data_IF_577689156580
#
_entry.id   IF_577689156580
#
_cell.length_a   1.000
_cell.length_b   1.000
_cell.length_c   1.000
_cell.angle_alpha   90.00
_cell.angle_beta   90.00
_cell.angle_gamma   90.00
#
_symmetry.space_group_name_H-M   'P 1'
#
loop_
_entity.id
_entity.type
_entity.pdbx_description
1 polymer ?
#
# COMPACT_ATOMS: atom_id res chain seq x y z
N UNK A 1 -25.05 24.23 24.17
CA UNK A 1 -23.50 23.54 24.37
C UNK A 1 -23.46 23.47 22.82
N UNK A 2 -21.82 24.26 22.68
CA UNK A 2 -21.25 24.05 21.16
C UNK A 2 -20.77 22.68 21.25
N UNK A 3 -20.86 21.74 20.34
CA UNK A 3 -20.59 20.30 20.15
C UNK A 3 -18.76 20.66 19.39
N UNK A 4 -17.81 20.50 20.38
CA UNK A 4 -16.34 20.70 19.73
C UNK A 4 -16.41 19.76 19.25
N UNK A 5 -16.42 20.25 17.72
CA UNK A 5 -15.98 19.37 16.50
C UNK A 5 -14.17 19.16 16.49
N UNK A 6 -13.91 17.94 17.11
CA UNK A 6 -12.55 17.56 16.90
C UNK A 6 -12.43 17.98 15.11
N UNK A 7 -11.26 19.15 14.82
CA UNK A 7 -10.93 19.56 13.80
C UNK A 7 -9.80 17.72 13.53
N UNK A 8 -10.10 17.17 12.94
CA UNK A 8 -9.30 15.99 12.05
C UNK A 8 -8.12 16.69 11.54
N UNK A 9 -7.20 16.83 12.65
CA UNK A 9 -5.88 16.79 11.40
C UNK A 9 -5.62 15.94 10.43
N UNK A 10 -6.12 16.96 9.13
CA UNK A 10 -5.23 16.01 7.91
C UNK A 10 -3.92 15.92 7.95
N UNK A 11 -3.80 14.46 7.78
CA UNK A 11 -2.52 14.08 7.73
C UNK A 11 -2.26 14.23 6.22
N UNK A 12 -2.47 14.50 5.32
CA UNK A 12 -2.20 14.77 4.14
C UNK A 12 -2.83 16.26 3.22
N UNK A 13 -2.10 16.79 2.81
CA UNK A 13 -2.64 18.46 1.73
C UNK A 13 -3.19 17.18 0.69
N UNK A 14 -4.68 17.39 0.46
CA UNK A 14 -4.81 16.46 -0.57
C UNK A 14 -4.78 17.36 -2.07
N UNK A 15 -4.39 18.50 -1.88
CA UNK A 15 -4.73 19.88 -2.93
C UNK A 15 -3.19 19.58 -3.31
N UNK A 16 -2.09 19.45 -2.42
CA UNK A 16 -0.73 20.00 -3.13
C UNK A 16 -0.47 18.21 -3.15
N UNK A 17 -1.28 17.28 -3.12
CA UNK A 17 -0.65 15.73 -3.83
C UNK A 17 -1.29 15.85 -5.25
N UNK A 18 -2.65 16.00 -5.19
CA UNK A 18 -2.86 16.17 -6.58
C UNK A 18 -2.37 17.23 -7.50
N UNK A 19 -1.67 18.47 -7.09
CA UNK A 19 -0.82 18.91 -7.95
C UNK A 19 0.88 18.21 -8.11
N UNK A 20 0.89 17.73 -7.34
CA UNK A 20 2.08 16.90 -7.73
C UNK A 20 1.93 15.67 -9.08
N UNK A 21 1.31 14.93 -8.70
CA UNK A 21 0.95 13.70 -9.63
C UNK A 21 0.10 15.11 -11.25
N UNK A 22 -0.91 16.00 -11.24
CA UNK A 22 -0.46 16.71 -12.45
C UNK A 22 0.67 17.18 -12.80
N UNK A 23 1.90 17.23 -12.55
CA UNK A 23 3.05 18.32 -12.75
C UNK A 23 3.89 16.93 -13.52
N UNK A 24 3.62 15.37 -12.17
CA UNK A 24 4.40 14.41 -12.68
C UNK A 24 3.54 13.82 -14.13
N UNK A 25 2.48 13.90 -14.52
CA UNK A 25 1.46 13.38 -15.38
C UNK A 25 1.55 14.31 -16.63
N UNK A 26 2.08 15.98 -16.59
CA UNK A 26 2.45 16.40 -17.63
C UNK A 26 4.25 16.77 -17.90
N UNK A 27 5.13 16.67 -17.13
CA UNK A 27 6.56 16.11 -16.99
C UNK A 27 7.22 15.44 -17.76
N UNK A 28 6.59 14.23 -17.94
CA UNK A 28 6.88 12.95 -18.51
C UNK A 28 6.97 12.29 -17.18
N UNK A 29 6.19 10.96 -16.87
CA UNK A 29 5.95 10.18 -15.59
C UNK A 29 7.09 9.07 -15.46
N UNK A 30 7.95 9.19 -14.47
CA UNK A 30 8.71 8.28 -14.20
C UNK A 30 7.85 6.67 -13.34
N UNK A 31 7.52 5.78 -14.12
CA UNK A 31 6.82 5.00 -14.28
C UNK A 31 7.33 3.46 -13.78
N UNK A 32 8.27 3.14 -13.48
CA UNK A 32 9.14 1.83 -13.27
C UNK A 32 8.65 1.04 -11.84
N UNK A 33 8.25 1.37 -10.83
CA UNK A 33 7.85 1.20 -9.80
C UNK A 33 6.25 1.23 -9.73
N UNK A 34 5.42 1.87 -10.46
CA UNK A 34 4.88 1.10 -11.21
C UNK A 34 4.20 0.14 -11.94
N UNK A 35 4.87 0.02 -13.25
CA UNK A 35 5.25 -1.35 -13.86
C UNK A 35 5.78 -1.91 -13.20
N UNK A 36 6.37 -2.44 -12.04
CA UNK A 36 6.61 -3.39 -11.75
C UNK A 36 5.69 -3.77 -10.43
N UNK A 37 5.04 -3.00 -9.77
CA UNK A 37 3.87 -3.19 -9.14
C UNK A 37 2.89 -3.93 -9.63
N UNK A 38 2.62 -2.92 -10.25
CA UNK A 38 1.44 -3.68 -11.76
C UNK A 38 1.48 -5.13 -12.01
N UNK A 39 2.88 -5.61 -12.23
CA UNK A 39 3.23 -7.01 -12.67
C UNK A 39 3.23 -7.67 -11.97
N UNK A 40 3.55 -7.44 -9.91
CA UNK A 40 3.38 -8.42 -9.36
C UNK A 40 1.83 -8.68 -8.80
N UNK A 41 1.36 -7.46 -9.10
CA UNK A 41 0.00 -7.70 -8.48
C UNK A 41 -0.48 -9.01 -9.66
N UNK A 42 -0.93 -8.65 -11.05
CA UNK A 42 -1.33 -9.17 -12.30
C UNK A 42 -0.70 -11.05 -12.11
N UNK A 43 0.82 -11.12 -11.68
CA UNK A 43 0.97 -12.96 -11.19
C UNK A 43 0.70 -13.07 -10.14
N UNK A 44 0.19 -12.27 -8.79
CA UNK A 44 -0.52 -12.72 -7.70
C UNK A 44 -2.18 -13.05 -8.04
N UNK A 45 -2.71 -12.01 -9.15
CA UNK A 45 -3.87 -12.38 -9.94
C UNK A 45 -4.23 -14.01 -10.24
N UNK A 46 -3.09 -14.55 -11.49
CA UNK A 46 -3.30 -15.56 -12.23
C UNK A 46 -2.79 -17.00 -11.04
N UNK A 47 -2.64 -16.36 -9.85
CA UNK A 47 -2.66 -17.65 -8.76
C UNK A 47 -4.21 -17.77 -8.12
N UNK A 48 -5.40 -16.45 -8.45
CA UNK A 48 -6.03 -16.70 -8.43
C UNK A 48 -7.01 -17.85 -9.38
N UNK A 49 -7.87 -19.10 -9.06
CA UNK A 49 -8.49 -20.28 -10.11
C UNK A 49 -9.66 -18.76 -10.00
N UNK A 50 -10.26 -18.08 -9.99
CA UNK A 50 -11.54 -17.38 -10.04
C UNK A 50 -11.16 -16.92 -11.39
N UNK A 51 -12.89 -16.58 -11.89
CA UNK A 51 -12.88 -15.56 -13.25
C UNK A 51 -13.56 -13.94 -12.31
N UNK A 52 -12.98 -12.81 -12.94
CA UNK A 52 -13.40 -11.69 -12.66
C UNK A 52 -14.14 -10.99 -14.35
N UNK A 53 -15.13 -10.72 -13.74
CA UNK A 53 -16.40 -9.70 -14.84
C UNK A 53 -15.52 -8.48 -15.13
N UNK A 54 -15.99 -7.63 -14.15
CA UNK A 54 -15.67 -6.28 -13.89
C UNK A 54 -14.85 -5.78 -12.42
N UNK A 55 -13.59 -4.92 -12.97
CA UNK A 55 -12.68 -4.43 -12.06
C UNK A 55 -12.67 -2.91 -12.13
N UNK A 56 -11.97 -3.05 -10.85
CA UNK A 56 -11.68 -1.46 -10.63
C UNK A 56 -10.38 -1.05 -10.30
N UNK A 57 -9.42 -0.29 -10.82
CA UNK A 57 -8.08 0.05 -10.70
C UNK A 57 -8.17 1.48 -10.03
N UNK A 58 -7.84 1.49 -8.47
CA UNK A 58 -8.34 2.72 -7.70
C UNK A 58 -7.05 3.16 -7.65
N UNK A 59 -6.29 5.04 -8.25
CA UNK A 59 -5.39 5.41 -8.13
C UNK A 59 -4.41 4.86 -9.25
N UNK A 60 -5.17 4.91 -10.29
CA UNK A 60 -4.58 4.16 -11.25
C UNK A 60 -3.52 4.46 -12.25
N UNK A 61 -3.47 6.33 -11.82
CA UNK A 61 -1.81 6.78 -12.37
C UNK A 61 -2.26 6.77 -14.04
N UNK A 62 -1.12 6.62 -14.48
CA UNK A 62 -1.45 6.47 -15.88
C UNK A 62 -1.73 5.35 -16.84
N UNK A 63 -2.71 4.20 -15.61
CA UNK A 63 -3.76 3.48 -16.13
C UNK A 63 -3.10 2.18 -16.96
N UNK A 64 -1.60 2.17 -16.56
CA UNK A 64 -0.81 0.61 -16.91
C UNK A 64 -1.63 -0.67 -16.56
N UNK A 65 -2.15 -0.57 -14.72
CA UNK A 65 -2.08 -1.85 -14.45
C UNK A 65 -4.30 -2.26 -15.02
N UNK A 66 -4.51 -0.75 -15.16
CA UNK A 66 -6.05 -0.97 -15.79
C UNK A 66 -6.02 -1.44 -17.29
N UNK A 67 -4.92 -1.19 -18.00
CA UNK A 67 -4.64 -1.71 -19.53
C UNK A 67 -4.59 -2.98 -19.51
N UNK A 68 -3.46 -3.59 -18.52
CA UNK A 68 -3.34 -5.32 -18.24
C UNK A 68 -4.14 -6.06 -17.57
N UNK A 69 -5.05 -5.53 -17.04
CA UNK A 69 -6.73 -6.09 -16.69
C UNK A 69 -7.39 -6.11 -17.87
N UNK A 70 -7.35 -4.85 -18.49
CA UNK A 70 -8.45 -5.12 -19.85
C UNK A 70 -8.28 -6.10 -20.73
N UNK A 71 -6.82 -6.50 -20.84
CA UNK A 71 -6.26 -6.97 -21.88
C UNK A 71 -6.61 -8.48 -21.44
N UNK A 72 -6.95 -9.16 -20.32
CA UNK A 72 -6.89 -10.16 -19.30
C UNK A 72 -8.16 -11.07 -20.01
N UNK A 73 -8.44 -12.45 -20.12
CA UNK A 73 -9.50 -12.86 -20.64
C UNK A 73 -10.59 -13.38 -18.98
N UNK A 74 -11.54 -13.26 -19.56
CA UNK A 74 -12.70 -13.01 -18.51
C UNK A 74 -13.20 -12.06 -17.69
N UNK A 75 -12.16 -10.59 -17.78
CA UNK A 75 -12.69 -9.62 -17.77
C UNK A 75 -13.15 -8.50 -18.78
N UNK A 76 -14.52 -8.00 -19.06
CA UNK A 76 -15.57 -7.23 -19.73
C UNK A 76 -15.54 -5.97 -19.44
N UNK A 77 -14.86 -5.40 -17.78
CA UNK A 77 -14.92 -3.93 -17.93
C UNK A 77 -13.75 -3.63 -16.43
N UNK A 78 -13.55 -2.49 -16.93
CA UNK A 78 -12.51 -1.93 -16.23
C UNK A 78 -12.77 -0.80 -15.74
N UNK A 79 -13.02 -0.14 -14.43
CA UNK A 79 -13.21 1.45 -13.87
C UNK A 79 -11.61 1.81 -13.73
N UNK A 80 -11.10 2.55 -14.40
CA UNK A 80 -9.86 3.17 -13.54
C UNK A 80 -10.50 4.54 -12.71
N UNK A 81 -10.03 4.88 -11.97
CA UNK A 81 -10.26 5.48 -10.90
C UNK A 81 -8.76 6.56 -10.30
N UNK A 82 -8.84 7.59 -10.66
CA UNK A 82 -7.45 8.20 -10.47
C UNK A 82 -8.05 10.40 -10.48
N UNK A 83 -7.38 10.58 -8.84
CA UNK A 83 -7.69 11.91 -8.75
C UNK A 83 -7.18 12.78 -9.63
N UNK A 84 -5.87 13.19 -10.22
CA UNK A 84 -5.01 13.66 -11.24
C UNK A 84 -5.66 13.51 -12.56
N UNK A 85 -6.16 14.69 -13.44
CA UNK A 85 -6.63 14.46 -14.26
C UNK A 85 -5.57 14.30 -15.51
N UNK A 86 -4.84 14.99 -15.59
CA UNK A 86 -2.98 14.69 -16.16
C UNK A 86 -3.30 13.24 -16.57
N UNK A 87 -3.61 12.32 -15.21
CA UNK A 87 -3.12 10.48 -15.63
C UNK A 87 -4.11 10.03 -16.26
N UNK A 88 -5.24 10.47 -15.61
CA UNK A 88 -6.86 9.91 -15.96
C UNK A 88 -6.66 10.67 -17.65
N UNK A 89 -6.58 11.30 -18.43
CA UNK A 89 -6.61 11.44 -19.67
C UNK A 89 -5.45 10.65 -20.37
N UNK A 90 -4.49 10.20 -19.65
CA UNK A 90 -3.96 9.24 -20.65
C UNK A 90 -4.45 7.74 -20.40
N UNK A 91 -5.49 7.25 -19.88
CA UNK A 91 -5.72 6.11 -19.36
C UNK A 91 -7.08 5.85 -20.29
N UNK A 92 -6.82 4.78 -20.94
CA UNK A 92 -7.67 4.15 -21.57
C UNK A 92 -9.04 3.54 -21.42
N UNK A 93 -10.20 3.59 -21.86
CA UNK A 93 -11.32 2.90 -21.18
C UNK A 93 -12.10 3.84 -20.11
N UNK A 94 -13.22 3.44 -19.56
CA UNK A 94 -14.07 3.50 -18.80
C UNK A 94 -12.95 4.27 -17.35
N UNK A 95 -12.92 5.37 -16.74
CA UNK A 95 -12.62 5.95 -16.00
C UNK A 95 -13.49 7.26 -15.22
N UNK A 96 -12.73 7.85 -14.39
CA UNK A 96 -13.43 8.30 -13.21
C UNK A 96 -12.66 9.35 -12.34
N UNK A 97 -12.64 10.82 -12.49
CA UNK A 97 -12.00 11.09 -11.44
C UNK A 97 -12.52 11.20 -9.87
N UNK A 98 -11.46 10.71 -9.56
CA UNK A 98 -11.76 10.01 -8.02
C UNK A 98 -10.97 10.05 -6.91
N UNK A 99 -10.90 10.42 -5.55
CA UNK A 99 -10.14 10.35 -4.27
C UNK A 99 -9.53 9.07 -3.91
N UNK A 100 -8.65 8.39 -3.56
CA UNK A 100 -8.61 6.79 -2.96
C UNK A 100 -9.36 6.97 -1.55
N UNK A 101 -9.53 8.04 -0.83
CA UNK A 101 -10.02 8.38 0.30
C UNK A 101 -11.84 8.48 0.15
N UNK A 102 -12.56 8.50 -1.09
CA UNK A 102 -13.31 8.24 -1.00
C UNK A 102 -14.25 8.22 -2.28
N UNK A 103 -14.20 6.61 -2.41
CA UNK A 103 -14.29 5.45 -3.18
C UNK A 103 -15.80 5.97 -3.52
N UNK A 104 -16.31 6.51 -4.43
CA UNK A 104 -17.70 7.12 -5.12
C UNK A 104 -18.36 5.74 -6.06
N UNK A 105 -18.18 4.78 -5.40
CA UNK A 105 -18.93 3.16 -6.67
C UNK A 105 -20.19 3.34 -5.47
N UNK A 106 -21.25 2.52 -6.35
CA UNK A 106 -22.07 1.56 -5.33
C UNK A 106 -21.38 0.46 -5.05
N UNK A 107 -22.46 -0.32 -3.60
CA UNK A 107 -22.07 -1.40 -3.16
C UNK A 107 -22.42 -2.24 -4.02
N UNK A 108 -21.18 -3.57 -4.16
CA UNK A 108 -21.60 -4.92 -4.70
C UNK A 108 -21.80 -4.42 -6.66
N UNK A 109 -20.68 -3.76 -6.83
CA UNK A 109 -19.70 -3.08 -8.35
C UNK A 109 -19.13 -4.05 -8.80
N UNK A 110 -18.46 -4.29 -8.49
CA UNK A 110 -16.96 -5.11 -8.87
C UNK A 110 -17.10 -6.36 -8.22
N UNK A 111 -16.41 -6.90 -9.69
CA UNK A 111 -16.10 -8.41 -8.57
C UNK A 111 -14.11 -8.71 -8.24
N UNK A 112 -13.40 -7.62 -8.81
CA UNK A 112 -12.08 -7.48 -8.29
C UNK A 112 -11.91 -5.72 -8.55
N UNK A 113 -11.58 -5.49 -7.05
CA UNK A 113 -10.82 -3.83 -7.28
C UNK A 113 -8.55 -4.25 -6.88
N UNK A 114 -8.52 -3.68 -7.64
CA UNK A 114 -6.85 -3.30 -7.47
C UNK A 114 -6.86 -1.95 -7.37
N UNK A 115 -5.53 -1.80 -6.40
CA UNK A 115 -4.67 -0.53 -6.46
C UNK A 115 -3.18 -0.85 -6.02
N UNK A 116 -2.36 0.23 -6.75
CA UNK A 116 -0.76 0.22 -7.09
C UNK A 116 -0.56 1.23 -6.87
N UNK A 117 0.03 1.74 -5.46
CA UNK A 117 0.94 2.74 -5.14
C UNK A 117 -0.26 4.14 -4.26
N UNK A 118 -1.25 3.61 -4.38
CA UNK A 118 -2.55 5.11 -3.97
C UNK A 118 -2.72 4.68 -2.60
N UNK A 119 -2.71 3.40 -2.01
CA UNK A 119 -3.49 3.69 -0.37
C UNK A 119 -2.24 4.48 0.76
N UNK A 120 -1.30 4.64 0.39
CA UNK A 120 -0.19 5.26 1.49
C UNK A 120 -0.59 6.79 1.36
N UNK A 121 -1.17 7.44 0.43
CA UNK A 121 -1.67 8.57 0.66
C UNK A 121 -3.19 8.76 1.34
N UNK A 122 -3.64 7.59 1.62
CA UNK A 122 -4.91 7.77 2.88
C UNK A 122 -4.90 8.06 3.89
N UNK A 123 -5.44 9.09 4.70
CA UNK A 123 -5.47 9.48 5.65
C UNK A 123 -6.11 8.59 6.79
N UNK A 124 -7.37 7.97 6.56
CA UNK A 124 -8.29 7.01 6.80
C UNK A 124 -8.15 5.63 6.01
N UNK A 125 -6.92 4.91 6.32
CA UNK A 125 -6.94 3.77 5.64
C UNK A 125 -7.80 2.24 6.04
N UNK A 126 -8.21 2.33 7.22
CA UNK A 126 -9.24 1.36 7.45
C UNK A 126 -10.83 2.26 6.68
N UNK A 127 -11.45 3.08 6.83
CA UNK A 127 -12.40 3.62 6.16
C UNK A 127 -12.23 3.39 4.65
N UNK A 128 -11.30 3.56 3.94
CA UNK A 128 -11.18 3.22 2.64
C UNK A 128 -11.07 2.00 2.34
N UNK A 129 -10.71 0.94 2.81
CA UNK A 129 -10.53 -0.13 2.72
C UNK A 129 -11.82 -1.05 3.17
N UNK A 130 -12.77 -0.12 4.17
CA UNK A 130 -13.94 -0.57 4.39
C UNK A 130 -14.54 -0.12 3.07
N UNK A 131 -14.47 0.86 2.45
CA UNK A 131 -15.35 1.30 0.88
C UNK A 131 -15.15 0.20 -0.08
N UNK A 132 -13.76 0.14 -0.32
CA UNK A 132 -13.63 -0.97 -1.22
C UNK A 132 -14.18 -2.23 -0.78
N UNK A 133 -14.65 -2.70 0.15
CA UNK A 133 -14.96 -4.36 0.81
C UNK A 133 -16.28 -3.86 0.15
N UNK A 134 -17.07 -2.81 0.28
CA UNK A 134 -18.33 -2.36 -0.27
C UNK A 134 -18.81 -2.77 -1.19
N UNK A 135 -17.50 -1.73 -1.35
CA UNK A 135 -17.68 -1.79 -3.35
C UNK A 135 -17.58 -2.97 -4.24
N UNK A 136 -16.81 -3.96 -3.45
CA UNK A 136 -16.92 -5.01 -4.21
C UNK A 136 -18.10 -6.03 -4.17
N UNK A 137 -18.46 -7.21 -5.16
CA UNK A 137 -19.74 -8.03 -4.29
C UNK A 137 -19.45 -9.12 -3.31
N UNK A 138 -20.12 -10.00 -3.16
CA UNK A 138 -19.90 -11.00 -2.55
C UNK A 138 -19.28 -11.91 -3.11
N UNK A 139 -17.89 -12.39 -2.20
CA UNK A 139 -16.95 -13.23 -3.36
C UNK A 139 -15.81 -11.98 -4.12
N UNK A 140 -16.01 -10.86 -3.94
CA UNK A 140 -15.15 -9.98 -4.56
C UNK A 140 -13.67 -9.94 -4.16
N UNK A 141 -12.61 -10.18 -4.83
CA UNK A 141 -11.59 -9.94 -4.37
C UNK A 141 -11.04 -8.77 -4.13
N UNK A 142 -10.02 -8.21 -3.62
CA UNK A 142 -8.85 -6.70 -3.20
C UNK A 142 -7.63 -7.73 -3.80
N UNK A 143 -6.99 -6.88 -4.38
CA UNK A 143 -5.14 -6.80 -4.37
C UNK A 143 -4.96 -5.40 -4.61
N UNK A 144 -4.59 -4.98 -3.19
CA UNK A 144 -3.75 -3.58 -3.63
C UNK A 144 -2.46 -3.91 -3.06
N UNK A 145 -1.04 -2.97 -3.04
CA UNK A 145 0.14 -2.72 -2.92
C UNK A 145 0.23 -1.27 -2.57
N UNK A 146 0.78 -0.99 -1.51
CA UNK A 146 1.26 0.41 -0.72
C UNK A 146 2.74 0.40 -0.38
N UNK A 147 3.37 1.40 -0.48
CA UNK A 147 4.42 2.04 0.19
C UNK A 147 4.53 1.62 2.10
N UNK A 148 5.50 0.94 2.27
CA UNK A 148 5.75 0.25 3.88
C UNK A 148 6.53 1.16 4.39
N UNK A 149 6.36 1.17 5.48
CA UNK A 149 7.64 1.97 6.45
C UNK A 149 8.68 2.23 6.89
N UNK A 150 9.82 1.07 5.54
CA UNK A 150 11.19 0.93 5.39
C UNK A 150 11.37 1.97 4.57
N UNK A 151 10.41 2.39 3.83
CA UNK A 151 10.27 3.00 2.34
C UNK A 151 11.60 4.07 2.72
N UNK A 152 12.18 4.40 1.94
CA UNK A 152 13.38 5.99 1.55
C UNK A 152 13.77 6.21 3.32
N UNK A 153 14.31 4.78 3.83
CA UNK A 153 14.33 5.15 5.32
C UNK A 153 16.42 5.73 5.34
N UNK A 154 16.90 5.11 4.26
CA UNK A 154 18.24 6.20 4.23
C UNK A 154 18.18 7.52 3.88
N UNK A 155 17.48 8.01 2.76
CA UNK A 155 16.70 8.71 2.40
C UNK A 155 16.46 10.28 3.77
N UNK A 156 15.08 9.13 4.34
CA UNK A 156 14.68 10.03 5.87
C UNK A 156 16.04 10.20 6.97
N UNK A 157 16.97 9.14 7.16
CA UNK A 157 17.85 9.48 8.01
C UNK A 157 19.15 10.48 7.71
N UNK A 158 19.23 10.84 6.46
CA UNK A 158 20.16 11.58 6.11
C UNK A 158 19.41 13.34 5.79
N UNK A 159 18.02 13.08 5.71
CA UNK A 159 17.35 14.69 6.03
C UNK A 159 17.40 15.03 7.09
N UNK A 160 17.21 13.95 8.33
CA UNK A 160 16.80 14.31 9.87
C UNK A 160 18.19 14.94 10.36
N UNK A 161 19.20 14.27 9.81
CA UNK A 161 20.86 14.62 10.47
C UNK A 161 21.26 15.82 10.03
N UNK A 162 21.08 16.10 8.56
CA UNK A 162 21.57 17.25 8.02
C UNK A 162 20.42 18.55 8.46
N UNK A 163 19.20 18.12 8.63
CA UNK A 163 18.65 19.35 9.51
C UNK A 163 18.49 19.92 10.80
N UNK A 164 19.22 18.62 11.75
CA UNK A 164 19.24 18.77 13.01
C UNK A 164 20.71 19.78 13.07
N UNK A 165 21.66 19.56 12.31
CA UNK A 165 22.80 19.75 12.46
C UNK A 165 22.92 21.76 11.88
N UNK A 166 22.52 21.96 10.70
CA UNK A 166 21.92 22.97 9.89
C UNK A 166 20.72 23.50 10.31
N UNK A 167 20.10 23.23 11.02
CA UNK A 167 18.55 24.17 11.20
C UNK A 167 18.65 23.98 12.80
N UNK A 168 19.14 23.12 13.79
CA UNK A 168 18.53 22.61 14.86
C UNK A 168 17.02 22.57 15.46
N UNK A 169 16.23 21.96 14.51
CA UNK A 169 15.22 21.18 14.49
C UNK A 169 15.28 20.23 13.17
N UNK A 170 13.85 19.69 13.29
CA UNK A 170 13.63 18.48 12.38
C UNK A 170 12.14 18.54 11.52
N UNK A 171 11.70 18.58 10.45
CA UNK A 171 10.33 18.64 10.10
C UNK A 171 10.28 17.58 9.04
N UNK A 172 8.64 17.08 9.26
CA UNK A 172 8.66 16.03 8.64
C UNK A 172 8.76 15.90 6.95
N UNK A 173 9.79 15.29 6.18
CA UNK A 173 9.69 15.10 5.04
C UNK A 173 9.80 13.57 3.98
N UNK A 174 9.74 12.57 4.96
CA UNK A 174 9.33 11.47 4.69
C UNK A 174 7.79 10.68 4.94
N UNK A 175 6.81 10.76 4.06
CA UNK A 175 5.83 10.63 4.69
C UNK A 175 5.91 8.95 6.03
N UNK A 176 4.88 9.20 6.96
CA UNK A 176 4.51 7.99 7.90
C UNK A 176 3.95 6.92 6.95
N UNK A 177 3.95 5.90 7.32
CA UNK A 177 3.43 4.78 6.51
C UNK A 177 2.67 3.86 7.47
N UNK A 178 2.24 2.70 6.96
CA UNK A 178 1.42 1.36 8.11
C UNK A 178 2.97 0.56 7.99
N UNK A 179 3.08 -0.71 8.61
CA UNK A 179 3.78 -1.70 8.89
C UNK A 179 2.92 -2.92 8.65
N UNK A 180 3.28 -3.84 8.68
CA UNK A 180 2.93 -5.20 8.44
C UNK A 180 2.11 -6.02 9.13
N UNK A 181 2.39 -5.83 10.33
CA UNK A 181 1.90 -6.08 11.39
C UNK A 181 0.34 -5.54 11.38
N UNK A 182 0.57 -4.65 10.93
CA UNK A 182 -0.79 -3.36 10.84
C UNK A 182 -1.73 -4.05 10.32
N UNK A 183 -1.26 -4.43 8.88
CA UNK A 183 -1.77 -4.30 7.48
C UNK A 183 -2.84 -5.19 7.83
N UNK A 184 -2.30 -6.52 7.85
CA UNK A 184 -3.55 -7.89 8.03
C UNK A 184 -4.88 -7.63 9.13
N UNK A 185 -4.34 -6.61 10.23
CA UNK A 185 -5.08 -5.92 11.37
C UNK A 185 -6.29 -5.12 10.81
N UNK A 186 -5.48 -4.00 9.63
CA UNK A 186 -6.70 -3.54 9.19
C UNK A 186 -7.65 -4.00 8.12
N UNK A 187 -7.23 -4.88 7.20
CA UNK A 187 -8.04 -5.53 6.71
C UNK A 187 -9.10 -6.69 7.06
N UNK A 188 -9.03 -7.16 8.21
CA UNK A 188 -9.61 -7.92 9.42
C UNK A 188 -10.67 -6.75 9.88
N UNK A 189 -10.16 -5.63 10.26
CA UNK A 189 -11.24 -4.55 10.63
C UNK A 189 -12.21 -3.55 10.00
N UNK A 190 -11.62 -4.17 8.33
CA UNK A 190 -12.68 -4.09 7.76
C UNK A 190 -13.35 -4.83 7.01
N UNK A 191 -12.74 -5.94 7.41
CA UNK A 191 -14.11 -7.08 7.65
C UNK A 191 -14.29 -7.63 6.00
N UNK A 192 -12.45 -7.64 5.41
CA UNK A 192 -12.47 -9.00 4.64
C UNK A 192 -12.52 -10.23 5.34
N UNK A 193 -12.79 -10.87 4.49
CA UNK A 193 -12.65 -12.69 4.89
C UNK A 193 -11.18 -12.94 4.56
N UNK A 194 -10.64 -13.47 4.89
CA UNK A 194 -8.85 -14.58 4.42
C UNK A 194 -7.91 -13.17 3.84
N UNK A 195 -8.19 -12.33 5.02
CA UNK A 195 -7.31 -11.28 4.89
C UNK A 195 -5.89 -12.12 5.07
N UNK A 196 -4.85 -11.39 3.94
CA UNK A 196 -3.34 -11.93 3.53
C UNK A 196 -2.58 -10.40 3.40
N UNK A 197 -1.22 -10.27 4.52
CA UNK A 197 -0.54 -9.11 4.05
C UNK A 197 0.79 -9.46 4.38
N UNK A 198 1.79 -9.13 3.33
CA UNK A 198 3.22 -9.07 3.22
C UNK A 198 3.91 -8.20 2.46
N UNK A 199 5.24 -8.60 2.89
CA UNK A 199 6.14 -7.53 2.36
C UNK A 199 6.59 -7.89 1.51
N UNK A 200 7.36 -6.73 0.62
CA UNK A 200 8.57 -7.21 -0.24
C UNK A 200 9.48 -5.67 0.05
N UNK A 201 10.48 -5.96 -0.78
CA UNK A 201 11.87 -4.72 -0.63
C UNK A 201 12.43 -4.54 -1.88
N UNK A 202 12.26 -3.84 -3.10
CA UNK A 202 12.94 -3.19 -3.88
C UNK A 202 14.11 -2.20 -3.66
N UNK A 203 14.99 -2.77 -4.00
CA UNK A 203 16.12 -1.80 -4.01
C UNK A 203 16.40 -1.31 -5.12
N UNK A 204 16.37 0.22 -5.51
CA UNK A 204 16.85 1.33 -6.42
C UNK A 204 18.69 2.04 -6.71
N UNK A 205 19.10 1.67 -7.00
CA UNK A 205 20.67 2.43 -7.07
C UNK A 205 20.42 3.76 -7.94
N UNK A 206 20.83 4.91 -7.23
CA UNK A 206 20.86 6.15 -7.63
C UNK A 206 22.46 6.51 -7.77
N UNK A 207 22.91 7.60 -8.88
CA UNK A 207 23.76 7.94 -9.15
C UNK A 207 24.67 9.08 -7.83
N UNK A 208 23.36 9.84 -7.56
CA UNK A 208 23.50 10.55 -6.30
C UNK A 208 21.84 11.10 -5.88
N UNK A 209 21.62 11.82 -4.57
CA UNK A 209 20.40 11.90 -4.20
C UNK A 209 19.74 13.17 -4.75
N UNK A 210 20.30 13.96 -5.88
CA UNK A 210 19.40 14.75 -6.82
C UNK A 210 18.61 13.71 -7.51
N UNK A 211 19.65 13.01 -7.99
CA UNK A 211 18.67 11.78 -8.92
C UNK A 211 17.31 11.33 -8.26
N UNK A 212 17.73 10.73 -7.50
CA UNK A 212 16.36 10.26 -6.49
C UNK A 212 15.37 11.24 -6.36
N UNK A 213 15.41 12.40 -5.55
CA UNK A 213 14.47 13.54 -6.05
C UNK A 213 13.93 14.14 -6.72
N UNK A 214 14.56 13.97 -7.85
CA UNK A 214 13.87 13.92 -9.15
C UNK A 214 12.96 13.24 -9.74
N UNK A 215 13.63 11.82 -9.61
CA UNK A 215 12.70 11.05 -9.68
C UNK A 215 11.07 10.76 -8.97
N UNK A 216 10.93 10.71 -8.04
CA UNK A 216 10.13 10.75 -6.89
C UNK A 216 9.94 12.25 -7.22
N UNK A 217 10.10 13.41 -7.82
CA UNK A 217 9.43 14.05 -8.27
C UNK A 217 8.28 14.38 -9.72
N UNK A 218 9.21 13.27 -10.49
CA UNK A 218 8.07 12.85 -11.87
C UNK A 218 7.24 11.54 -11.52
N UNK A 219 7.17 10.94 -10.70
CA UNK A 219 6.81 9.80 -10.04
C UNK A 219 5.16 10.57 -9.58
N UNK A 220 5.27 11.67 -8.77
CA UNK A 220 4.23 12.13 -8.62
C UNK A 220 4.81 12.33 -6.70
N UNK A 221 5.80 11.77 -6.43
CA UNK A 221 5.60 11.09 -4.46
C UNK A 221 6.28 11.99 -4.22
N UNK A 222 6.53 13.63 -4.12
CA UNK A 222 6.43 14.90 -3.64
C UNK A 222 5.67 14.73 -2.02
N UNK A 223 6.31 15.33 -0.65
CA UNK A 223 6.01 15.25 0.42
C UNK A 223 4.95 16.19 0.12
N UNK A 224 3.38 15.43 0.71
CA UNK A 224 2.67 16.51 0.48
C UNK A 224 1.60 16.17 1.84
N UNK A 225 2.69 16.20 3.12
CA UNK A 225 2.13 16.12 4.52
C UNK A 225 1.80 17.31 4.51
N UNK A 226 0.22 17.85 5.69
CA UNK A 226 -0.13 18.49 5.81
C UNK A 226 0.75 19.65 7.10
N UNK A 227 1.65 18.83 7.75
CA UNK A 227 2.41 20.00 8.78
C UNK A 227 3.81 20.40 7.98
N UNK A 228 4.03 19.68 6.59
CA UNK A 228 4.99 19.66 5.95
C UNK A 228 5.63 21.48 6.35
N UNK A 229 7.00 20.98 6.07
CA UNK A 229 7.61 23.21 6.06
C UNK A 229 7.17 23.13 4.50
N UNK A 230 6.94 24.79 4.28
CA UNK A 230 6.38 25.02 2.87
C UNK A 230 7.30 25.93 2.39
N UNK A 231 8.81 26.05 3.09
CA UNK A 231 9.99 26.79 2.33
C UNK A 231 10.52 25.58 1.98
N UNK A 232 11.04 26.02 0.87
CA UNK A 232 12.13 24.95 0.34
C UNK A 232 13.30 25.05 1.27
N UNK A 233 13.79 23.41 1.15
CA UNK A 233 15.17 22.98 1.92
C UNK A 233 16.12 24.29 1.30
N UNK A 234 17.20 24.53 2.32
CA UNK A 234 18.43 25.30 2.20
C UNK A 234 19.35 24.65 2.02
N UNK A 235 19.92 25.47 0.53
CA UNK A 235 20.88 24.38 -0.28
C UNK A 235 22.27 23.83 0.92
N UNK A 236 22.34 24.40 1.89
CA UNK A 236 23.62 24.06 3.36
C UNK A 236 22.88 23.02 3.40
N UNK A 237 21.79 22.51 3.84
CA UNK A 237 20.63 21.29 4.22
C UNK A 237 20.74 20.59 3.46
N UNK A 238 20.67 20.71 1.80
CA UNK A 238 20.41 19.58 1.12
C UNK A 238 22.12 18.82 0.63
N UNK A 239 23.43 19.64 0.67
CA UNK A 239 24.43 19.20 0.35
C UNK A 239 24.83 18.95 1.45
N UNK A 240 24.44 19.00 2.96
CA UNK A 240 25.05 18.24 3.51
C UNK A 240 24.25 16.77 3.96
N UNK A 241 23.02 16.93 3.55
CA UNK A 241 22.12 15.59 3.69
C UNK A 241 22.70 14.67 2.56
N UNK A 242 23.38 15.20 1.47
CA UNK A 242 23.50 14.57 0.37
C UNK A 242 24.99 13.97 0.46
N UNK A 243 25.71 14.45 1.41
CA UNK A 243 26.73 14.13 2.15
C UNK A 243 26.78 12.92 3.18
N UNK A 244 26.26 12.99 3.78
CA UNK A 244 25.28 12.14 4.97
C UNK A 244 25.17 10.87 4.14
N UNK A 245 24.20 11.30 3.14
CA UNK A 245 23.67 10.12 2.51
C UNK A 245 24.46 9.42 1.85
N UNK A 246 25.38 9.52 1.04
CA UNK A 246 26.85 9.22 0.27
C UNK A 246 27.93 8.63 1.12
N UNK A 247 28.35 9.07 2.32
CA UNK A 247 28.83 8.64 3.36
C UNK A 247 28.41 7.06 4.04
N UNK A 248 27.06 7.32 4.72
CA UNK A 248 26.56 6.39 5.44
C UNK A 248 25.92 4.98 4.48
N UNK A 249 25.75 5.36 3.43
CA UNK A 249 24.71 4.61 2.68
C UNK A 249 25.28 3.95 0.74
N UNK A 250 26.86 4.79 0.76
CA UNK A 250 26.58 4.62 -0.61
C UNK A 250 27.62 3.33 -1.03
N UNK A 251 27.32 2.93 -2.11
CA UNK A 251 28.06 1.52 -2.29
C UNK A 251 29.60 2.36 -3.32
N UNK A 252 30.08 0.47 -3.55
CA UNK A 252 31.96 0.94 -3.82
C UNK A 252 31.79 1.52 -4.86
N UNK A 253 31.07 1.58 -5.54
CA UNK A 253 30.79 2.17 -7.31
C UNK A 253 30.44 3.57 -7.07
N UNK A 254 30.11 4.27 -5.86
CA UNK A 254 30.00 5.76 -5.87
C UNK A 254 28.08 5.75 -6.09
N UNK A 255 27.59 4.89 -6.14
CA UNK A 255 25.93 4.94 -6.42
C UNK A 255 25.54 4.88 -4.98
N UNK A 256 24.28 5.34 -4.67
CA UNK A 256 22.97 5.25 -3.56
C UNK A 256 22.40 4.15 -3.58
N UNK A 257 21.72 3.50 -2.56
CA UNK A 257 20.75 2.78 -2.55
C UNK A 257 20.00 4.03 -2.12
N UNK A 258 18.13 3.37 -3.05
CA UNK A 258 17.10 3.99 -1.95
C UNK A 258 16.53 2.45 -2.00
N UNK A 259 15.58 2.35 -0.69
CA UNK A 259 14.81 1.12 -0.43
C UNK A 259 13.30 1.64 -0.62
N UNK A 260 12.59 0.85 -1.07
CA UNK A 260 10.91 0.86 -1.28
C UNK A 260 10.40 -0.14 -0.73
N UNK A 261 10.00 -0.24 0.58
CA UNK A 261 9.11 -1.29 0.67
C UNK A 261 7.74 -1.38 0.68
N UNK A 262 7.54 -2.67 -0.34
CA UNK A 262 5.64 -2.44 -0.43
C UNK A 262 4.92 -3.45 0.05
N UNK A 263 4.07 -3.44 0.91
CA UNK A 263 3.19 -4.00 1.60
C UNK A 263 2.28 -4.40 0.64
N UNK A 264 1.84 -5.45 0.17
CA UNK A 264 0.69 -6.34 -0.32
C UNK A 264 -0.35 -6.71 0.42
N UNK A 265 -1.95 -6.24 0.04
CA UNK A 265 -2.72 -6.61 0.67
C UNK A 265 -4.14 -7.69 -0.32
N UNK A 266 -4.18 -8.92 0.27
CA UNK A 266 -5.23 -9.51 -0.41
C UNK A 266 -6.27 -9.53 0.89
N UNK A 267 -7.36 -9.97 -0.05
CA UNK A 267 -8.36 -9.75 0.79
C UNK A 267 -9.79 -10.08 -0.24
N UNK A 268 -10.49 -10.85 0.25
CA UNK A 268 -11.95 -11.47 -0.16
C UNK A 268 -13.09 -10.40 0.83
N UNK A 269 -14.50 -9.67 -0.03
CA UNK A 269 -15.45 -9.90 0.51
C UNK A 269 -16.37 -10.85 0.59
N UNK A 270 -16.77 -10.44 2.02
CA UNK A 270 -17.24 -11.94 2.77
C UNK A 270 -18.89 -12.38 1.86
N UNK A 271 -18.77 -13.67 1.50
CA UNK A 271 -19.48 -14.72 1.11
C UNK A 271 -20.02 -15.81 2.13
N UNK A 272 -21.15 -16.74 1.86
CA UNK A 272 -21.91 -17.94 3.02
C UNK A 272 -20.70 -19.30 2.26
N UNK A 273 -20.36 -19.34 0.78
CA UNK A 273 -19.81 -19.83 -0.05
C UNK A 273 -18.23 -20.13 0.65
N UNK A 274 -17.80 -19.33 1.51
CA UNK A 274 -15.99 -19.33 1.57
C UNK A 274 -16.17 -20.14 2.91
N UNK A 275 -14.43 -20.73 2.80
CA UNK A 275 -14.03 -21.54 4.10
C UNK A 275 -14.35 -20.60 5.04
N UNK A 276 -14.88 -21.43 6.24
CA UNK A 276 -14.65 -21.01 7.93
C UNK A 276 -13.98 -21.53 8.45
N UNK A 277 -13.28 -20.91 9.17
CA UNK A 277 -12.28 -21.77 9.97
C UNK A 277 -12.95 -22.94 11.54
N UNK A 278 -12.71 -24.17 11.10
CA UNK A 278 -13.32 -25.29 12.44
C UNK A 278 -13.07 -24.99 13.85
N UNK A 279 -13.97 -24.73 14.51
CA UNK A 279 -13.99 -24.79 15.90
C UNK A 279 -12.65 -25.13 16.48
N UNK A 280 -12.11 -25.20 16.82
CA UNK A 280 -10.91 -25.25 18.06
C UNK A 280 -11.89 -26.99 18.77
N UNK A 281 -10.55 -27.96 18.24
CA UNK A 281 -10.96 -29.11 18.78
C UNK A 281 -12.16 -30.00 18.10
N UNK A 282 -12.25 -29.77 16.72
CA UNK A 282 -13.15 -30.10 15.61
C UNK A 282 -12.38 -31.51 14.92
N UNK A 283 -11.03 -30.93 14.81
CA UNK A 283 -10.17 -32.07 13.48
C UNK A 283 -10.81 -33.23 14.15
N UNK A 284 -11.21 -34.33 12.77
CA UNK A 284 -12.03 -35.07 12.54
C UNK A 284 -10.83 -35.94 12.59
N UNK A 285 -9.50 -35.86 11.90
CA UNK A 285 -8.56 -36.21 11.29
C UNK A 285 -7.25 -36.18 11.76
N UNK A 286 -6.02 -37.17 12.31
CA UNK A 286 -5.17 -36.59 12.70
C UNK A 286 -4.15 -36.14 11.90
N UNK A 287 -3.30 -35.49 12.00
CA UNK A 287 -2.58 -34.65 11.08
C UNK A 287 -1.44 -35.21 10.17
N UNK A 288 -1.07 -36.78 11.36
CA UNK A 288 -0.06 -37.58 10.62
C UNK A 288 -0.41 -38.23 9.58
N UNK A 289 -2.09 -39.07 9.84
CA UNK A 289 -2.57 -39.74 8.90
C UNK A 289 -3.00 -38.84 7.22
N UNK A 290 -3.02 -37.71 7.45
CA UNK A 290 -3.26 -36.72 6.26
C UNK A 290 -1.70 -36.63 5.47
N UNK A 291 -0.76 -36.64 6.51
CA UNK A 291 0.56 -36.42 6.02
C UNK A 291 1.42 -37.93 5.62
N UNK A 292 1.01 -38.95 5.87
CA UNK A 292 1.00 -40.43 5.57
C UNK A 292 2.46 -40.38 6.23
N UNK A 293 2.60 -39.81 7.71
CA UNK A 293 3.73 -39.99 8.55
C UNK A 293 3.18 -40.54 9.94
N UNK A 294 3.90 -40.80 10.67
CA UNK A 294 3.99 -41.20 12.16
C UNK A 294 4.02 -40.21 13.37
N UNK A 295 3.16 -40.13 14.18
CA UNK A 295 3.20 -38.97 15.24
C UNK A 295 4.14 -39.65 16.25
N UNK A 296 5.35 -38.98 16.57
CA UNK A 296 6.01 -39.08 17.50
C UNK A 296 5.10 -38.21 18.87
N UNK A 297 5.61 -39.27 19.75
CA UNK A 297 5.01 -38.44 21.29
C UNK A 297 6.22 -37.15 21.45
N UNK A 298 5.82 -36.28 21.86
CA UNK A 298 7.07 -35.53 22.60
C UNK A 298 6.94 -35.89 24.58
N UNK A 299 6.17 -36.49 24.46
CA UNK A 299 6.41 -37.17 26.40
C UNK A 299 5.66 -36.11 27.09
N UNK A 300 5.30 -34.89 26.50
CA UNK A 300 4.30 -34.15 27.73
C UNK A 300 3.25 -34.55 27.33
N UNK A 301 2.40 -34.74 28.55
CA UNK A 301 0.45 -35.09 28.30
C UNK A 301 -0.14 -33.64 27.92
N UNK A 302 -0.56 -33.09 26.95
CA UNK A 302 -1.25 -32.13 26.68
C UNK A 302 -2.14 -31.44 27.75
N UNK A 303 -1.92 -30.64 28.74
CA UNK A 303 -2.53 -30.26 29.58
C UNK A 303 -4.10 -29.17 28.76
N UNK A 304 -5.32 -29.91 29.07
CA UNK A 304 -6.69 -29.28 28.71
C UNK A 304 -6.32 -27.53 29.45
N UNK A 305 -6.46 -26.53 28.42
CA UNK A 305 -6.75 -24.93 28.49
C UNK A 305 -7.74 -24.54 29.30
N UNK A 306 -8.11 -25.45 29.86
CA UNK A 306 -9.44 -25.26 30.60
C UNK A 306 -9.54 -25.28 32.08
N UNK A 307 -8.52 -25.43 32.56
CA UNK A 307 -8.20 -25.81 33.92
C UNK A 307 -7.97 -24.01 35.38
N UNK A 308 -7.92 -23.29 34.81
CA UNK A 308 -7.65 -21.61 35.71
C UNK A 308 -9.18 -20.95 35.09
N UNK A 309 -10.38 -21.52 36.14
CA UNK A 309 -11.07 -20.20 36.86
C UNK A 309 -12.32 -21.27 37.44
N UNK A 310 -11.90 -21.87 38.71
CA UNK A 310 -12.39 -22.03 39.95
C UNK A 310 -11.99 -21.90 41.00
N UNK A 311 -11.78 -20.72 41.68
CA UNK A 311 -11.26 -20.55 43.22
C UNK A 311 -11.34 -19.61 43.77
N UNK A 312 -12.64 -19.10 44.66
CA UNK A 312 -12.51 -18.01 45.59
C UNK A 312 -11.72 -16.89 45.17
#
# INVERSE_FOLDING_TARGET
MPSSGRESIALFDRRAWRRHRERAARQGCVDFLHVEIAERLIDRLDDVGRRFRTALDLGSHHGGLAQALAHRPGIELVVAAEPALGFLSQTAGPRVAADPELVPFRDASFDLAVSALALHWVADLPGALIQLRRALKPDGLLLAAMLGGGTLAELRTALVEAELAEEGGISPRVSPTADLADAASLLQRAGFAMPVADADTITVTYPDMLALLRDLRHMGETNALAERRRTPLRRATLARASAIYAERFGTADGHIPATFEILYFTGWAPDPSQPRPLKPGSAAHRLAEALGTTEISAGDPAAPLNSRRTGK
#
